data_IF_367923546792
#
_entry.id   IF_367923546792
#
_cell.length_a   1.000
_cell.length_b   1.000
_cell.length_c   1.000
_cell.angle_alpha   90.00
_cell.angle_beta   90.00
_cell.angle_gamma   90.00
#
_symmetry.space_group_name_H-M   'P 1'
#
loop_
_entity.id
_entity.type
_entity.pdbx_description
1 polymer ?
#
# COMPACT_ATOMS: atom_id res chain seq x y z
N UNK A 1 -18.53 9.94 -19.88
CA UNK A 1 -17.90 9.64 -18.81
C UNK A 1 -16.93 8.05 -19.87
N UNK A 2 -15.86 8.09 -19.69
CA UNK A 2 -14.90 7.33 -20.02
C UNK A 2 -14.84 6.42 -19.21
N UNK A 3 -14.83 5.26 -19.21
CA UNK A 3 -14.47 4.08 -18.15
C UNK A 3 -13.24 4.61 -17.09
N UNK A 4 -13.05 4.89 -16.45
CA UNK A 4 -12.36 5.14 -15.75
C UNK A 4 -12.20 3.75 -14.19
N UNK A 5 -11.48 3.00 -14.55
CA UNK A 5 -11.42 1.54 -13.33
C UNK A 5 -11.23 2.72 -12.12
N UNK A 6 -11.28 2.75 -11.05
CA UNK A 6 -11.00 3.34 -9.19
C UNK A 6 -10.58 1.82 -9.31
N UNK A 7 -8.78 2.45 -8.19
CA UNK A 7 -8.07 1.23 -7.72
C UNK A 7 -7.80 1.43 -6.03
N UNK A 8 -7.81 2.57 -5.86
CA UNK A 8 -7.54 3.55 -4.69
C UNK A 8 -8.42 4.49 -4.26
N UNK A 9 -8.59 4.09 -3.16
CA UNK A 9 -9.60 5.13 -2.27
C UNK A 9 -8.70 5.85 -0.97
N UNK A 10 -8.45 7.28 -0.76
CA UNK A 10 -8.17 7.53 0.48
C UNK A 10 -8.40 8.71 0.76
N UNK A 11 -9.20 8.95 2.19
CA UNK A 11 -9.19 10.55 3.21
C UNK A 11 -8.60 11.23 3.50
N UNK A 12 -8.08 12.88 3.17
CA UNK A 12 -7.62 13.29 4.10
C UNK A 12 -8.73 14.58 4.23
N UNK A 13 -8.42 14.63 5.49
CA UNK A 13 -9.84 15.29 6.32
C UNK A 13 -11.15 14.76 5.77
N UNK A 14 -11.63 15.89 4.66
CA UNK A 14 -12.82 16.03 4.32
C UNK A 14 -13.03 15.47 3.29
N UNK A 15 -11.81 15.71 2.47
CA UNK A 15 -11.67 15.30 0.60
C UNK A 15 -11.08 14.04 0.38
N UNK A 16 -12.18 13.59 -0.56
CA UNK A 16 -11.61 12.11 -0.70
C UNK A 16 -10.78 12.35 -2.16
N UNK A 17 -10.18 11.53 -2.33
CA UNK A 17 -9.18 11.05 -3.56
C UNK A 17 -9.34 9.81 -4.00
N UNK A 18 -9.50 9.39 -5.13
CA UNK A 18 -9.45 8.41 -5.95
C UNK A 18 -8.25 8.12 -7.08
N UNK A 19 -7.83 7.45 -6.79
CA UNK A 19 -6.73 6.44 -8.15
C UNK A 19 -7.26 5.57 -8.52
N UNK A 20 -6.64 5.83 -10.19
CA UNK A 20 -7.76 5.44 -11.41
C UNK A 20 -6.68 4.71 -12.30
N UNK A 21 -6.76 4.08 -13.32
CA UNK A 21 -5.79 3.61 -14.52
C UNK A 21 -4.82 4.08 -15.14
N UNK A 22 -5.79 5.05 -15.63
CA UNK A 22 -5.11 5.86 -16.15
C UNK A 22 -5.73 7.59 -16.81
N UNK A 23 -6.81 7.66 -15.63
CA UNK A 23 -7.15 9.42 -15.51
C UNK A 23 -6.42 9.75 -14.26
N UNK A 24 -5.22 9.24 -13.82
CA UNK A 24 -4.37 9.83 -12.77
C UNK A 24 -5.25 9.98 -11.47
N UNK A 25 -5.44 11.09 -10.52
CA UNK A 25 -6.45 10.95 -9.61
C UNK A 25 -7.42 11.98 -9.80
N UNK A 26 -8.51 11.43 -8.88
CA UNK A 26 -9.90 12.60 -9.46
C UNK A 26 -9.84 13.09 -7.21
N UNK A 27 -10.44 13.77 -7.03
CA UNK A 27 -10.42 14.65 -6.04
C UNK A 27 -12.24 15.24 -5.85
N UNK A 28 -12.62 14.92 -4.89
CA UNK A 28 -14.03 15.14 -4.51
C UNK A 28 -13.87 16.13 -3.32
N UNK A 29 -14.58 17.20 -2.76
CA UNK A 29 -14.65 17.76 -1.92
C UNK A 29 -15.86 17.73 -1.12
N UNK A 30 -16.63 17.08 -1.71
CA UNK A 30 -18.60 16.94 -1.81
C UNK A 30 -18.53 15.75 -0.88
N UNK A 31 -18.05 14.88 -0.59
CA UNK A 31 -18.56 13.31 0.00
C UNK A 31 -18.89 12.82 -1.04
N UNK A 32 -18.07 12.60 -2.46
CA UNK A 32 -18.52 11.89 -3.81
C UNK A 32 -19.34 12.37 -4.86
N UNK A 33 -19.90 13.79 -4.21
CA UNK A 33 -20.87 14.32 -5.10
C UNK A 33 -20.41 14.43 -6.82
N UNK A 34 -19.04 15.31 -6.66
CA UNK A 34 -18.42 15.97 -7.46
C UNK A 34 -16.65 15.34 -7.79
N UNK A 35 -16.07 14.89 -8.96
CA UNK A 35 -15.10 15.04 -8.95
C UNK A 35 -14.52 15.78 -9.31
N UNK A 36 -12.69 16.12 -9.71
CA UNK A 36 -12.04 16.44 -10.29
C UNK A 36 -10.73 16.07 -10.79
N UNK A 37 -9.98 16.04 -12.07
CA UNK A 37 -8.76 15.54 -12.32
C UNK A 37 -7.80 16.11 -11.34
N UNK A 38 -7.31 16.03 -10.54
CA UNK A 38 -6.06 16.73 -9.81
C UNK A 38 -4.48 15.98 -10.45
N UNK A 39 -3.86 16.33 -11.12
CA UNK A 39 -2.99 15.92 -11.75
C UNK A 39 -1.43 16.89 -12.12
N UNK A 40 -1.67 17.77 -11.85
CA UNK A 40 -0.45 18.63 -11.73
C UNK A 40 1.08 18.30 -11.35
N UNK A 41 1.93 18.04 -11.93
CA UNK A 41 3.26 17.02 -11.40
C UNK A 41 3.00 15.76 -11.10
N UNK A 42 1.77 15.24 -11.57
CA UNK A 42 1.70 13.45 -11.79
C UNK A 42 2.18 13.06 -13.67
N UNK A 43 3.23 13.04 -13.20
CA UNK A 43 3.47 12.31 -14.72
C UNK A 43 3.26 10.72 -15.24
N UNK A 44 3.09 9.87 -14.33
CA UNK A 44 2.75 8.59 -14.50
C UNK A 44 0.59 8.37 -13.91
N UNK A 45 -0.31 8.26 -15.06
CA UNK A 45 -1.46 7.95 -14.44
C UNK A 45 -2.23 6.72 -14.10
N UNK A 46 -1.50 5.98 -14.31
CA UNK A 46 -1.89 4.63 -13.54
C UNK A 46 -1.73 4.77 -11.88
N UNK A 47 -2.79 4.99 -10.90
CA UNK A 47 -2.45 5.39 -9.68
C UNK A 47 -3.26 4.18 -8.69
N UNK A 48 -2.37 2.86 -8.77
CA UNK A 48 -3.10 1.70 -7.83
C UNK A 48 -3.64 2.16 -6.18
N UNK A 49 -2.45 2.69 -5.81
CA UNK A 49 -2.43 3.07 -4.54
C UNK A 49 -2.80 4.74 -3.60
N UNK A 50 -3.24 5.05 -2.81
CA UNK A 50 -3.51 5.97 -2.41
C UNK A 50 -3.33 5.82 -0.51
N UNK A 51 -2.59 6.70 -0.11
CA UNK A 51 -2.25 6.83 1.61
C UNK A 51 -1.88 8.36 1.83
N UNK A 52 -1.95 8.85 3.06
CA UNK A 52 -1.99 10.25 4.26
C UNK A 52 -1.39 9.63 4.91
N UNK A 53 -0.43 10.71 5.13
CA UNK A 53 0.34 10.97 6.66
C UNK A 53 0.39 12.20 7.23
N UNK A 54 -0.54 12.64 7.86
CA UNK A 54 -1.09 13.60 8.15
C UNK A 54 -1.83 14.69 7.19
N UNK A 55 -1.36 15.56 6.90
CA UNK A 55 -2.07 16.65 5.33
C UNK A 55 -1.63 16.01 4.50
N UNK A 56 -0.12 15.29 4.42
CA UNK A 56 0.58 15.02 3.09
C UNK A 56 -0.16 13.25 2.18
N UNK A 57 -0.44 13.81 0.94
CA UNK A 57 -1.06 12.85 0.15
C UNK A 57 -0.01 11.99 -0.72
N UNK A 58 0.12 10.39 -0.43
CA UNK A 58 1.17 9.87 -1.55
C UNK A 58 -0.10 8.55 -2.17
N UNK A 59 0.54 8.82 -3.62
CA UNK A 59 0.07 8.22 -4.74
C UNK A 59 1.53 7.13 -5.27
N UNK A 60 1.26 5.94 -5.18
CA UNK A 60 1.98 4.63 -5.82
C UNK A 60 1.82 5.01 -6.92
N UNK A 61 2.35 4.96 -8.05
CA UNK A 61 2.18 4.52 -9.59
C UNK A 61 2.75 3.75 -10.17
N UNK A 62 2.97 3.47 -11.42
CA UNK A 62 3.66 2.81 -12.04
C UNK A 62 5.62 3.69 -12.65
N UNK A 63 5.25 5.01 -12.20
CA UNK A 63 6.59 5.67 -12.22
C UNK A 63 7.32 5.52 -10.98
N UNK A 64 6.66 5.72 -9.61
CA UNK A 64 6.92 5.56 -8.13
C UNK A 64 6.20 6.03 -7.69
N UNK A 65 6.40 6.88 -6.62
CA UNK A 65 5.57 7.47 -5.50
C UNK A 65 5.75 8.91 -6.22
N UNK A 66 4.33 9.41 -5.67
CA UNK A 66 4.29 11.13 -6.21
C UNK A 66 3.90 11.57 -4.57
N UNK A 67 4.25 12.12 -3.96
CA UNK A 67 3.91 13.19 -3.25
C UNK A 67 3.09 14.67 -3.21
N UNK A 68 1.69 15.14 -2.64
CA UNK A 68 1.29 15.86 -2.66
C UNK A 68 1.32 16.66 -1.28
N UNK A 69 1.32 18.02 -0.96
CA UNK A 69 1.80 18.53 0.50
C UNK A 69 0.34 19.62 0.53
N UNK A 70 -0.46 19.91 -0.27
CA UNK A 70 -1.19 21.02 -0.87
C UNK A 70 -2.92 20.51 -1.51
N UNK A 71 -3.06 19.27 -0.86
CA UNK A 71 -4.30 18.51 -1.30
C UNK A 71 -4.90 18.35 -2.62
N UNK A 72 -2.97 17.56 -3.26
CA UNK A 72 -3.62 17.00 -4.55
C UNK A 72 -3.19 18.27 -5.36
N UNK A 73 -3.06 19.76 -5.53
CA UNK A 73 -2.67 21.02 -6.05
C UNK A 73 -2.10 20.27 -7.24
N UNK A 74 -0.82 20.01 -6.45
CA UNK A 74 0.87 19.66 -7.27
C UNK A 74 1.04 18.31 -6.33
N UNK A 75 1.97 17.00 -7.52
CA UNK A 75 2.53 16.17 -6.93
C UNK A 75 4.06 16.41 -7.43
N UNK A 76 5.24 16.38 -6.74
CA UNK A 76 6.32 16.41 -6.70
C UNK A 76 6.80 14.59 -6.97
N UNK A 77 7.54 13.87 -7.60
CA UNK A 77 8.33 12.39 -7.22
C UNK A 77 9.02 12.59 -6.13
N UNK A 78 8.84 11.28 -5.75
CA UNK A 78 10.06 11.39 -4.25
C UNK A 78 10.33 9.87 -4.25
N UNK A 79 11.11 9.52 -5.10
CA UNK A 79 11.77 7.88 -5.74
C UNK A 79 13.32 7.85 -4.95
N UNK A 80 13.88 8.87 -4.51
CA UNK A 80 15.28 8.44 -4.30
C UNK A 80 15.68 7.40 -3.48
N UNK A 81 16.22 6.80 -3.99
CA UNK A 81 16.59 4.81 -3.06
C UNK A 81 15.45 4.15 -3.63
N UNK A 82 14.68 3.86 -4.34
CA UNK A 82 13.91 3.48 -4.96
C UNK A 82 14.01 2.89 -6.50
N UNK A 83 14.09 1.78 -6.22
CA UNK A 83 15.22 0.68 -7.25
C UNK A 83 13.60 0.28 -8.12
N UNK A 84 12.79 0.46 -7.65
CA UNK A 84 11.99 -0.20 -8.87
C UNK A 84 10.10 0.82 -8.25
N UNK A 85 10.51 0.87 -9.51
CA UNK A 85 8.98 2.13 -9.40
C UNK A 85 7.45 1.97 -9.80
N UNK A 86 7.51 0.59 -10.17
CA UNK A 86 5.89 0.11 -9.80
C UNK A 86 5.21 -0.13 -8.29
N UNK A 87 4.49 0.60 -8.03
CA UNK A 87 4.02 0.64 -6.46
C UNK A 87 2.49 0.46 -6.19
N UNK A 88 2.66 -0.60 -6.17
CA UNK A 88 1.04 -1.63 -6.06
C UNK A 88 0.38 -1.00 -4.84
N UNK A 89 1.22 -0.98 -3.55
CA UNK A 89 0.94 -0.27 -2.25
C UNK A 89 1.52 0.37 -1.38
N UNK A 90 0.82 1.22 -1.05
CA UNK A 90 1.43 2.63 -0.03
C UNK A 90 1.03 1.93 1.04
N UNK A 91 1.82 2.11 1.89
CA UNK A 91 1.09 2.53 3.30
C UNK A 91 1.53 3.07 4.83
N UNK A 92 1.01 3.80 5.53
CA UNK A 92 1.47 4.38 6.43
C UNK A 92 1.48 3.58 8.16
N UNK A 93 2.76 3.44 8.70
CA UNK A 93 2.21 2.69 9.64
C UNK A 93 3.33 3.96 10.75
N UNK A 94 2.05 4.88 12.05
CA UNK A 94 2.78 6.12 12.60
C UNK A 94 3.64 6.47 11.64
N UNK A 95 4.50 7.26 11.60
CA UNK A 95 5.24 7.86 11.06
C UNK A 95 5.70 7.88 9.67
N UNK A 96 5.88 6.37 9.46
CA UNK A 96 6.95 5.54 8.40
C UNK A 96 5.69 5.07 7.24
N UNK A 97 6.87 5.67 6.44
CA UNK A 97 5.97 5.44 5.13
C UNK A 97 6.07 4.21 4.04
N UNK A 98 5.52 2.93 3.63
CA UNK A 98 6.37 2.30 3.58
C UNK A 98 5.33 2.17 1.86
N UNK A 99 6.98 0.99 1.19
CA UNK A 99 5.85 1.00 -0.53
C UNK A 99 6.41 -0.69 -0.43
N UNK A 100 5.22 -1.14 -1.34
CA UNK A 100 5.73 -2.60 -1.85
C UNK A 100 5.55 -2.58 -3.14
N UNK A 101 6.67 -3.11 -3.78
CA UNK A 101 7.11 -2.93 -4.95
C UNK A 101 7.21 -3.98 -6.16
N UNK A 102 6.92 -4.34 -7.17
CA UNK A 102 7.00 -5.63 -8.16
C UNK A 102 8.75 -5.27 -7.95
N UNK A 103 9.28 -6.51 -8.04
CA UNK A 103 10.86 -7.27 -7.96
C UNK A 103 11.69 -6.32 -7.04
N UNK A 104 11.19 -5.92 -6.26
CA UNK A 104 11.89 -4.83 -5.20
C UNK A 104 11.89 -5.08 -3.97
N UNK A 105 10.36 -5.63 -3.42
CA UNK A 105 9.87 -6.32 -2.42
C UNK A 105 9.25 -4.76 -1.76
N UNK A 106 9.74 -4.11 -0.30
CA UNK A 106 9.03 -3.77 0.64
C UNK A 106 10.61 -2.27 0.61
N UNK A 107 10.16 -1.38 0.53
CA UNK A 107 10.60 -0.07 1.03
C UNK A 107 10.24 0.91 2.22
N UNK A 108 11.23 1.28 2.87
CA UNK A 108 11.26 2.22 4.28
C UNK A 108 11.55 3.58 3.68
N UNK A 109 10.48 4.31 4.18
CA UNK A 109 10.97 6.02 4.48
C UNK A 109 10.21 6.57 5.66
N UNK A 110 11.43 7.40 6.41
CA UNK A 110 11.01 7.87 7.49
C UNK A 110 10.59 9.32 7.51
N UNK A 111 11.53 9.90 6.26
CA UNK A 111 11.43 11.35 6.17
C UNK A 111 10.32 11.55 4.96
N UNK A 112 8.95 11.12 4.90
CA UNK A 112 7.82 11.52 4.38
C UNK A 112 8.49 10.99 2.61
N UNK A 113 8.77 10.40 2.49
CA UNK A 113 9.05 10.09 1.31
C UNK A 113 10.79 10.61 0.37
N UNK A 114 11.66 11.36 1.48
CA UNK A 114 12.60 11.73 1.05
C UNK A 114 13.22 10.75 0.36
N UNK A 115 14.06 9.85 1.13
CA UNK A 115 14.82 8.94 0.76
C UNK A 115 14.14 7.19 1.30
N UNK A 116 13.88 6.34 0.47
CA UNK A 116 13.52 4.94 0.47
C UNK A 116 14.80 3.85 0.75
N UNK A 117 14.77 2.98 1.62
CA UNK A 117 15.43 1.81 2.05
C UNK A 117 15.10 0.53 2.02
N UNK A 118 15.35 -0.38 1.11
CA UNK A 118 14.98 -1.75 1.13
C UNK A 118 14.66 -2.43 2.77
N UNK A 119 13.98 -3.47 2.63
CA UNK A 119 13.74 -3.77 3.88
C UNK A 119 13.00 -4.72 3.68
N UNK A 120 13.94 -5.86 3.31
CA UNK A 120 13.44 -7.21 2.96
C UNK A 120 13.93 -8.53 3.76
N UNK A 121 14.82 -8.51 4.61
CA UNK A 121 15.86 -9.49 5.17
C UNK A 121 14.47 -10.74 5.74
N UNK A 122 14.43 -11.69 5.21
CA UNK A 122 13.65 -12.83 5.44
C UNK A 122 12.12 -12.29 4.50
N UNK A 123 12.16 -11.36 3.86
CA UNK A 123 11.27 -11.33 2.69
C UNK A 123 11.54 -12.25 1.34
N UNK A 124 11.20 -13.51 1.47
CA UNK A 124 11.35 -14.66 0.19
C UNK A 124 10.91 -14.15 -0.93
N UNK A 125 9.35 -13.53 -1.08
CA UNK A 125 9.04 -13.14 -2.32
C UNK A 125 8.78 -11.63 -2.17
N UNK A 126 9.54 -10.93 -3.56
CA UNK A 126 9.95 -9.51 -3.42
C UNK A 126 8.59 -9.25 -4.71
N UNK A 127 7.46 -9.76 -5.06
CA UNK A 127 6.59 -9.48 -5.28
C UNK A 127 5.58 -8.92 -4.47
N UNK A 128 5.19 -8.01 -4.05
CA UNK A 128 4.50 -7.07 -3.54
C UNK A 128 3.36 -6.48 -3.38
N UNK A 129 1.96 -7.14 -3.34
CA UNK A 129 1.01 -6.58 -4.03
C UNK A 129 -0.08 -5.38 -2.96
N UNK A 130 0.21 -6.00 -1.41
CA UNK A 130 -0.19 -4.96 -0.52
C UNK A 130 0.11 -5.26 0.72
N UNK A 131 0.04 -3.62 1.53
CA UNK A 131 0.76 -3.78 2.66
C UNK A 131 -0.21 -3.21 3.58
N UNK A 132 -0.10 -3.28 4.77
CA UNK A 132 -1.15 -2.76 5.85
C UNK A 132 -0.29 -2.96 7.40
N UNK A 133 -0.39 -1.50 7.98
CA UNK A 133 0.61 -1.85 8.93
C UNK A 133 -0.46 -1.51 10.46
N UNK A 134 0.00 -2.28 11.22
CA UNK A 134 -0.90 -2.05 12.83
C UNK A 134 -0.13 -2.36 14.24
N UNK A 135 -0.08 -1.37 14.89
CA UNK A 135 0.90 -0.68 16.06
C UNK A 135 2.31 -1.09 15.23
N UNK A 136 2.88 -1.69 16.45
CA UNK A 136 4.28 -1.50 15.45
C UNK A 136 4.48 -3.29 14.41
N UNK A 137 3.53 -3.44 14.14
CA UNK A 137 3.51 -4.51 13.14
C UNK A 137 3.02 -4.15 12.12
N UNK A 138 3.89 -4.55 10.56
CA UNK A 138 3.48 -4.25 9.33
C UNK A 138 2.94 -5.99 9.02
N UNK A 139 2.65 -5.82 7.51
CA UNK A 139 2.37 -7.05 6.79
C UNK A 139 2.62 -7.03 5.28
N UNK A 140 2.62 -7.65 4.62
CA UNK A 140 3.04 -7.75 3.03
C UNK A 140 2.41 -9.02 2.78
N UNK A 141 1.60 -8.35 1.65
CA UNK A 141 1.01 -10.06 0.30
C UNK A 141 1.89 -9.57 -0.21
N UNK A 142 2.22 -10.93 -1.04
CA UNK A 142 3.38 -11.09 -1.83
C UNK A 142 2.75 -12.29 -2.95
N UNK A 143 3.24 -12.58 -3.53
CA UNK A 143 3.30 -13.89 -4.74
C UNK A 143 3.61 -15.51 -3.62
N UNK A 144 4.36 -15.02 -2.58
CA UNK A 144 5.29 -16.14 -1.83
C UNK A 144 4.04 -16.22 -0.07
N UNK A 145 2.70 -15.60 -0.13
CA UNK A 145 1.79 -15.68 0.96
C UNK A 145 2.06 -14.16 1.35
N UNK A 146 1.60 -14.15 2.53
CA UNK A 146 1.63 -13.61 3.83
C UNK A 146 2.83 -13.19 4.91
N UNK A 147 3.41 -12.43 4.79
CA UNK A 147 4.46 -12.10 5.47
C UNK A 147 4.40 -10.88 6.58
N UNK A 148 4.77 -10.85 7.86
CA UNK A 148 4.81 -10.15 9.27
C UNK A 148 6.16 -9.60 9.46
N UNK A 149 6.21 -8.65 9.91
CA UNK A 149 7.60 -7.56 10.37
C UNK A 149 6.96 -7.23 11.97
N UNK A 150 8.04 -7.07 12.61
CA UNK A 150 7.40 -6.58 14.33
C UNK A 150 8.70 -5.31 15.01
N UNK A 151 9.31 -5.27 13.89
CA UNK A 151 10.50 -4.47 13.68
C UNK A 151 10.53 -3.42 12.82
N UNK A 152 9.99 -2.80 12.55
CA UNK A 152 9.37 -1.95 11.52
C UNK A 152 10.21 -2.07 9.86
N UNK A 153 9.89 -3.56 9.40
CA UNK A 153 10.68 -4.06 8.14
C UNK A 153 11.86 -4.79 8.08
N UNK A 154 12.51 -4.15 9.51
CA UNK A 154 13.77 -5.08 10.13
C UNK A 154 13.82 -6.32 9.72
N UNK A 155 13.11 -7.29 10.09
CA UNK A 155 12.81 -8.97 9.64
C UNK A 155 11.60 -9.25 9.10
N UNK A 156 11.38 -10.12 8.48
CA UNK A 156 10.48 -10.49 8.05
C UNK A 156 10.02 -12.35 8.50
N UNK A 157 8.89 -12.54 8.66
CA UNK A 157 8.71 -13.90 9.18
C UNK A 157 7.20 -14.61 8.64
N UNK A 158 6.79 -15.52 7.64
CA UNK A 158 5.84 -15.75 7.16
C UNK A 158 4.88 -16.03 7.37
N UNK A 159 3.22 -16.01 7.29
CA UNK A 159 2.27 -16.11 8.18
C UNK A 159 1.65 -17.03 6.90
N UNK A 160 1.62 -18.08 6.99
CA UNK A 160 1.01 -18.75 5.52
C UNK A 160 0.53 -20.15 5.94
N UNK A 161 0.59 -20.67 7.24
CA UNK A 161 -0.16 -21.84 7.55
C UNK A 161 -1.68 -21.78 7.38
N UNK A 162 -2.17 -22.84 6.87
CA UNK A 162 -3.85 -22.57 6.12
C UNK A 162 -3.68 -21.67 4.88
N UNK A 163 -2.96 -21.51 3.96
CA UNK A 163 -2.93 -21.04 2.93
C UNK A 163 -3.16 -22.09 2.08
N UNK A 164 -4.26 -21.99 0.81
CA UNK A 164 -3.95 -23.23 -0.12
C UNK A 164 -3.16 -22.68 -1.26
N UNK A 165 -3.33 -21.49 -1.50
CA UNK A 165 -2.51 -20.77 -2.37
C UNK A 165 -1.51 -19.09 -2.03
N UNK A 166 -0.89 -19.21 -2.40
CA UNK A 166 0.25 -18.21 -2.09
C UNK A 166 0.03 -16.15 -2.31
N UNK A 167 -0.90 -16.37 -3.50
CA UNK A 167 -0.87 -15.04 -4.32
C UNK A 167 -2.23 -13.90 -3.12
N UNK A 168 -1.15 -13.60 -2.33
CA UNK A 168 -2.28 -12.09 -1.38
C UNK A 168 -2.58 -10.81 -2.10
N UNK A 169 -3.64 -10.61 -2.82
CA UNK A 169 -3.79 -9.50 -3.47
C UNK A 169 -4.46 -8.16 -2.68
N UNK A 170 -5.09 -8.66 -1.61
CA UNK A 170 -5.29 -7.42 -0.65
C UNK A 170 -5.22 -7.37 0.75
N UNK A 171 -4.47 -7.22 1.92
CA UNK A 171 -5.02 -6.82 3.41
C UNK A 171 -5.40 -6.13 3.81
N UNK A 172 -5.82 -6.47 4.84
CA UNK A 172 -6.70 -5.29 6.12
C UNK A 172 -6.46 -5.47 7.35
N UNK A 173 -6.47 -5.04 8.20
CA UNK A 173 -6.50 -5.69 9.66
C UNK A 173 -7.56 -4.68 10.55
N UNK A 174 -8.10 -5.50 11.73
CA UNK A 174 -9.02 -5.04 12.36
C UNK A 174 -8.99 -5.65 13.58
N UNK A 175 -8.50 -4.57 14.59
CA UNK A 175 -7.99 -4.82 15.53
C UNK A 175 -6.85 -5.98 15.85
N UNK A 176 -6.96 -6.85 16.60
CA UNK A 176 -5.92 -7.76 16.07
C UNK A 176 -6.28 -8.72 15.21
N UNK A 177 -7.23 -8.89 14.31
CA UNK A 177 -7.06 -9.49 12.91
C UNK A 177 -7.12 -8.97 11.52
N UNK A 178 -6.08 -9.84 11.87
CA UNK A 178 -5.85 -9.86 9.91
C UNK A 178 -6.36 -10.74 9.36
N UNK A 179 -6.94 -9.93 7.95
CA UNK A 179 -7.89 -10.13 6.54
C UNK A 179 -6.60 -10.59 5.53
N UNK A 180 -6.46 -11.70 4.58
CA UNK A 180 -6.20 -12.06 3.49
C UNK A 180 -6.54 -11.94 2.38
N UNK A 181 -7.00 -11.16 1.46
CA UNK A 181 -7.36 -11.93 -0.09
C UNK A 181 -6.54 -12.58 -0.98
N UNK A 182 -7.12 -13.42 -1.08
CA UNK A 182 -6.30 -14.24 -2.23
C UNK A 182 -7.05 -14.99 -3.30
N UNK A 183 -6.40 -14.95 -4.21
CA UNK A 183 -7.09 -15.63 -5.82
C UNK A 183 -7.84 -17.28 -5.04
N UNK A 184 -8.16 -17.44 -4.06
CA UNK A 184 -8.80 -18.47 -3.44
C UNK A 184 -9.70 -18.19 -2.00
N UNK A 185 -9.72 -17.30 -1.76
CA UNK A 185 -10.89 -16.64 -1.09
C UNK A 185 -10.16 -15.76 0.00
N UNK A 186 -11.14 -15.80 1.20
CA UNK A 186 -10.56 -14.38 2.47
C UNK A 186 -10.34 -15.44 3.24
N UNK A 187 -9.22 -14.92 3.99
CA UNK A 187 -8.62 -15.83 4.82
C UNK A 187 -8.24 -15.03 6.12
N UNK A 188 -8.36 -15.50 7.27
CA UNK A 188 -8.09 -14.74 8.42
C UNK A 188 -7.37 -15.49 9.72
N UNK A 189 -6.40 -14.17 10.26
CA UNK A 189 -5.54 -14.68 11.46
C UNK A 189 -6.23 -13.71 12.66
N UNK A 190 -7.01 -14.12 13.77
CA UNK A 190 -7.61 -13.29 14.87
C UNK A 190 -6.28 -13.02 15.71
N UNK A 191 -5.14 -13.00 15.81
CA UNK A 191 -3.74 -12.76 16.53
C UNK A 191 -2.40 -12.04 15.78
N UNK A 192 -2.97 -11.34 14.77
CA UNK A 192 -2.37 -10.77 14.19
C UNK A 192 -0.73 -11.54 13.59
N UNK A 193 -1.24 -12.73 12.97
CA UNK A 193 -0.43 -13.81 12.39
C UNK A 193 0.55 -13.82 13.38
N UNK A 194 -0.01 -14.35 14.57
CA UNK A 194 1.86 -14.73 15.26
C UNK A 194 2.19 -16.07 14.75
N UNK A 195 3.66 -16.73 15.00
CA UNK A 195 4.49 -17.52 14.72
C UNK A 195 3.41 -18.75 14.75
N UNK A 196 3.39 -19.88 13.46
CA UNK A 196 2.64 -20.89 14.22
C UNK A 196 1.17 -21.65 13.74
N UNK A 197 0.61 -20.10 13.77
CA UNK A 197 -0.64 -20.22 13.39
C UNK A 197 -1.34 -20.29 12.42
N UNK A 198 -2.72 -20.68 11.40
CA UNK A 198 -3.43 -21.17 10.79
C UNK A 198 -4.24 -19.69 10.59
N UNK A 199 -4.12 -18.96 8.96
CA UNK A 199 -4.94 -18.50 8.63
C UNK A 199 -6.33 -19.61 8.02
N UNK A 200 -7.47 -19.10 8.59
CA UNK A 200 -8.37 -19.81 8.46
C UNK A 200 -9.75 -19.59 7.62
N UNK A 201 -9.68 -19.67 6.28
CA UNK A 201 -10.85 -19.68 5.48
C UNK A 201 -12.28 -19.29 6.52
N UNK A 202 -12.42 -17.64 5.84
CA UNK A 202 -13.67 -17.18 6.22
C UNK A 202 -14.99 -18.09 5.60
#
# INVERSE_FOLDING_TARGET
MTERYVFALTVSGTTIFAGTWGGGILRSGDNGGKWTSVNTGLTSQYVPSLTVSGKTIFAGTDGGVFRSTDNGGNWTAVNIGLARQYVPSLTVNGTTLYAGTFYGGVFRSTDNGGNWTAVNTGLTSQIVHALTGSGTTIFAGTDGGVFRSIDSGGNWTEVNIGLTRQIVLALTVSGTTIFAGTDSGIFRSTDNGGIGRQLVRV
#
